data_IF_308987466942
#
_entry.id   IF_308987466942
#
_cell.length_a   1.000
_cell.length_b   1.000
_cell.length_c   1.000
_cell.angle_alpha   90.00
_cell.angle_beta   90.00
_cell.angle_gamma   90.00
#
_symmetry.space_group_name_H-M   'P 1'
#
loop_
_entity.id
_entity.type
_entity.pdbx_description
1 polymer ?
#
# COMPACT_ATOMS: atom_id res chain seq x y z
N UNK A 1 16.97 -31.06 -12.39
CA UNK A 1 15.86 -30.37 -13.04
C UNK A 1 15.85 -28.95 -13.13
N UNK A 2 15.58 -28.70 -14.10
CA UNK A 2 15.64 -27.88 -15.08
C UNK A 2 14.69 -26.46 -14.56
N UNK A 3 14.02 -26.50 -13.50
CA UNK A 3 13.33 -25.48 -12.99
C UNK A 3 13.74 -24.69 -12.02
N UNK A 4 15.54 -25.12 -12.12
CA UNK A 4 16.36 -23.80 -10.89
C UNK A 4 16.28 -22.64 -11.99
N UNK A 5 15.86 -22.58 -12.92
CA UNK A 5 15.92 -21.13 -13.46
C UNK A 5 14.78 -20.87 -12.94
N UNK A 6 13.48 -21.06 -12.82
CA UNK A 6 12.31 -20.68 -12.48
C UNK A 6 13.13 -20.47 -10.89
N UNK A 7 13.43 -21.32 -9.98
CA UNK A 7 13.85 -20.69 -8.68
C UNK A 7 14.40 -19.70 -8.61
N UNK A 8 15.04 -19.05 -9.86
CA UNK A 8 15.95 -17.77 -9.98
C UNK A 8 15.17 -16.53 -10.08
N UNK A 9 13.79 -16.77 -10.25
CA UNK A 9 13.35 -15.85 -10.88
C UNK A 9 13.31 -14.59 -9.94
N UNK A 10 13.02 -13.19 -10.00
CA UNK A 10 13.47 -12.55 -8.59
C UNK A 10 12.10 -12.29 -8.45
N UNK A 11 11.49 -12.63 -7.04
CA UNK A 11 9.89 -12.22 -6.87
C UNK A 11 9.62 -10.42 -7.03
N UNK A 12 8.90 -10.69 -7.54
CA UNK A 12 8.10 -8.78 -7.32
C UNK A 12 7.38 -8.75 -7.00
N UNK A 13 7.76 -7.27 -5.91
CA UNK A 13 6.73 -7.29 -4.62
C UNK A 13 6.13 -5.74 -5.50
N UNK A 14 5.30 -5.34 -5.59
CA UNK A 14 4.72 -4.10 -5.94
C UNK A 14 3.62 -3.52 -4.62
N UNK A 15 3.92 -2.18 -4.84
CA UNK A 15 3.38 -1.44 -3.44
C UNK A 15 2.64 -0.10 -4.86
N UNK A 16 1.64 -0.13 -4.14
CA UNK A 16 0.30 0.83 -4.71
C UNK A 16 0.09 1.90 -3.89
N UNK A 17 0.12 3.00 -3.94
CA UNK A 17 0.00 4.20 -3.38
C UNK A 17 -0.06 5.44 -4.16
N UNK A 18 -0.75 6.30 -2.96
CA UNK A 18 -0.59 7.64 -3.66
C UNK A 18 -0.43 8.52 -2.49
N UNK A 19 0.44 9.45 -2.75
CA UNK A 19 1.12 10.70 -1.54
C UNK A 19 0.64 12.08 -1.88
N UNK A 20 0.02 12.89 -1.26
CA UNK A 20 0.11 14.02 -1.23
C UNK A 20 0.88 15.31 -0.81
N UNK A 21 1.30 14.49 0.40
CA UNK A 21 2.18 16.17 1.18
C UNK A 21 3.53 14.98 1.35
N UNK A 22 3.89 14.13 0.78
CA UNK A 22 5.52 13.40 0.61
C UNK A 22 5.37 12.64 1.55
N UNK A 23 4.51 12.14 2.74
CA UNK A 23 4.70 11.01 4.02
C UNK A 23 4.80 9.95 3.13
N UNK A 24 3.99 9.51 2.77
CA UNK A 24 4.08 7.85 1.82
C UNK A 24 4.49 7.68 0.56
N UNK A 25 5.14 8.75 0.30
CA UNK A 25 5.91 8.22 -0.88
C UNK A 25 7.44 8.58 -0.12
N UNK A 26 7.77 8.91 0.92
CA UNK A 26 8.73 8.97 2.04
C UNK A 26 9.32 7.13 2.59
N UNK A 27 7.63 6.88 2.97
CA UNK A 27 7.73 5.63 3.65
C UNK A 27 8.13 4.81 2.62
N UNK A 28 7.52 4.49 1.46
CA UNK A 28 7.50 3.93 0.87
C UNK A 28 8.93 3.79 0.19
N UNK A 29 9.49 4.72 -0.06
CA UNK A 29 10.96 4.80 -0.48
C UNK A 29 11.93 4.01 0.61
N UNK A 30 11.74 4.68 1.27
CA UNK A 30 12.71 3.95 2.70
C UNK A 30 12.04 2.49 2.70
N UNK A 31 10.98 2.03 3.05
CA UNK A 31 10.67 0.66 2.92
C UNK A 31 11.35 0.05 1.59
N UNK A 32 11.08 0.05 0.42
CA UNK A 32 12.38 -0.11 -0.92
C UNK A 32 13.52 -0.15 -0.68
N UNK A 33 14.02 1.10 -0.02
CA UNK A 33 15.61 0.42 -0.19
C UNK A 33 15.80 -0.36 0.73
N UNK A 34 15.35 -0.54 2.10
CA UNK A 34 15.45 -0.64 2.97
C UNK A 34 15.49 -2.68 2.96
N UNK A 35 14.11 -3.39 1.86
CA UNK A 35 14.10 -4.12 1.56
C UNK A 35 15.08 -4.52 0.65
N UNK A 36 15.44 -3.98 -0.43
CA UNK A 36 16.74 -4.00 -1.36
C UNK A 36 17.94 -4.34 -0.59
N UNK A 37 18.00 -3.34 0.75
CA UNK A 37 19.10 -3.93 1.22
C UNK A 37 19.59 -5.08 1.89
N UNK A 38 18.47 -5.61 2.25
CA UNK A 38 17.96 -6.82 2.70
C UNK A 38 17.67 -7.90 2.00
N UNK A 39 17.24 -8.09 0.64
CA UNK A 39 17.38 -8.53 -0.58
C UNK A 39 17.71 -8.07 -1.76
N UNK A 40 19.11 -8.01 -1.76
CA UNK A 40 19.54 -7.70 -2.78
C UNK A 40 18.98 -8.08 -4.96
N UNK A 41 18.44 -9.10 -4.65
CA UNK A 41 17.98 -9.48 -5.87
C UNK A 41 16.51 -9.42 -6.34
N UNK A 42 15.92 -8.55 -4.96
CA UNK A 42 14.65 -8.23 -4.87
C UNK A 42 14.09 -7.74 -5.68
N UNK A 43 12.67 -7.68 -6.60
CA UNK A 43 12.23 -6.36 -7.68
C UNK A 43 11.68 -5.84 -6.96
N UNK A 44 11.44 -4.50 -7.18
CA UNK A 44 10.16 -3.71 -5.94
C UNK A 44 9.60 -2.98 -7.29
N UNK A 45 8.31 -2.76 -7.58
CA UNK A 45 7.87 -2.08 -8.47
C UNK A 45 6.62 -1.25 -7.46
N UNK A 46 7.15 0.23 -7.64
CA UNK A 46 6.50 1.06 -7.49
C UNK A 46 5.25 1.95 -8.16
N UNK A 47 4.02 1.79 -7.95
CA UNK A 47 2.94 2.79 -8.73
C UNK A 47 2.16 3.73 -8.16
N UNK A 48 2.43 4.73 -8.37
CA UNK A 48 2.08 5.84 -7.92
C UNK A 48 0.90 6.48 -8.72
N UNK A 49 -0.49 6.04 -8.23
CA UNK A 49 -1.49 6.32 -8.28
C UNK A 49 -2.04 8.26 -9.26
N UNK A 50 -1.09 8.55 -8.14
CA UNK A 50 -1.60 10.29 -8.46
C UNK A 50 -0.74 11.05 -9.72
N UNK A 51 0.43 9.61 -10.04
CA UNK A 51 1.03 9.62 -11.47
C UNK A 51 0.01 9.37 -12.88
N UNK A 52 -0.60 8.01 -12.34
CA UNK A 52 -0.92 7.86 -13.47
C UNK A 52 -2.31 8.33 -13.93
N UNK A 53 -3.17 9.45 -12.98
CA UNK A 53 -4.20 10.19 -13.11
C UNK A 53 -3.79 11.58 -13.76
N UNK A 54 -2.30 11.78 -13.37
CA UNK A 54 -2.10 13.36 -13.99
C UNK A 54 -1.13 12.96 -15.25
N UNK A 55 -0.54 12.25 -15.62
CA UNK A 55 -0.41 11.86 -17.10
C UNK A 55 -1.44 10.97 -17.79
N UNK A 56 -2.86 11.19 -17.47
CA UNK A 56 -3.88 11.01 -18.40
C UNK A 56 -3.82 9.14 -18.96
N UNK A 57 -2.91 8.23 -18.23
CA UNK A 57 -2.80 7.33 -18.08
C UNK A 57 -3.55 6.53 -17.72
N UNK A 58 -4.67 5.10 -18.38
CA UNK A 58 -5.70 4.63 -18.27
C UNK A 58 -5.13 3.59 -16.84
N UNK A 59 -6.44 3.25 -16.03
CA UNK A 59 -5.46 2.24 -14.79
C UNK A 59 -5.65 0.48 -15.60
N UNK A 60 -5.22 -0.59 -15.10
CA UNK A 60 -4.80 -1.67 -15.56
C UNK A 60 -4.88 -2.66 -14.64
N UNK A 61 -4.92 -4.21 -14.90
CA UNK A 61 -5.12 -4.93 -14.04
C UNK A 61 -3.89 -5.05 -13.90
N UNK A 62 -3.40 -5.44 -12.42
CA UNK A 62 -2.09 -6.05 -11.69
C UNK A 62 -1.68 -7.20 -12.02
N UNK A 63 -0.71 -7.76 -12.33
CA UNK A 63 -0.31 -9.27 -12.91
C UNK A 63 0.09 -9.79 -11.48
N UNK A 64 0.72 -9.46 -10.85
CA UNK A 64 1.28 -9.44 -9.49
C UNK A 64 0.55 -9.28 -8.36
N UNK A 65 0.54 -9.96 -6.63
CA UNK A 65 -0.02 -9.31 -5.85
C UNK A 65 0.63 -8.09 -5.70
N UNK A 66 -0.29 -7.40 -5.08
CA UNK A 66 -0.05 -6.11 -4.53
C UNK A 66 -0.19 -5.32 -3.00
N UNK A 67 0.79 -4.29 -2.82
CA UNK A 67 0.36 -4.01 -0.91
C UNK A 67 -0.50 -2.51 -1.78
N UNK A 68 -1.43 -1.91 -0.65
CA UNK A 68 -2.00 -0.11 -0.95
C UNK A 68 -1.24 0.24 0.24
N UNK A 69 -1.00 1.53 0.21
CA UNK A 69 -0.65 2.24 1.26
C UNK A 69 -1.39 3.93 1.01
N UNK A 70 -2.30 3.73 2.05
CA UNK A 70 -3.14 4.80 2.23
C UNK A 70 -3.00 5.86 3.22
N UNK A 71 -2.84 6.87 2.66
CA UNK A 71 -3.32 8.24 3.92
C UNK A 71 -4.61 8.09 4.02
N UNK A 72 -4.90 9.05 5.12
CA UNK A 72 -6.24 9.35 5.65
C UNK A 72 -6.46 10.83 5.31
N UNK A 73 -7.58 11.28 4.19
CA UNK A 73 -7.80 12.31 4.19
C UNK A 73 -9.45 12.51 4.09
N UNK A 74 -10.25 12.74 5.00
CA UNK A 74 -11.52 12.45 5.17
C UNK A 74 -12.22 13.98 5.09
N UNK A 75 -13.92 14.22 4.90
CA UNK A 75 -14.32 15.07 4.84
C UNK A 75 -15.59 14.91 5.85
N UNK A 76 -15.76 15.55 6.33
CA UNK A 76 -17.06 15.26 7.94
C UNK A 76 -16.93 14.10 8.18
N UNK A 77 -17.62 13.60 9.24
CA UNK A 77 -17.71 12.44 10.21
C UNK A 77 -16.88 12.56 11.39
N UNK A 78 -17.05 11.51 12.58
CA UNK A 78 -16.20 11.94 13.21
C UNK A 78 -15.47 10.45 13.77
N UNK A 79 -15.36 9.60 13.07
CA UNK A 79 -14.80 8.32 12.84
C UNK A 79 -15.39 6.88 13.49
N UNK A 80 -16.73 7.57 13.68
CA UNK A 80 -17.27 6.26 14.40
C UNK A 80 -18.65 6.00 13.34
N UNK A 81 -19.59 6.93 13.74
CA UNK A 81 -20.89 6.58 13.61
C UNK A 81 -21.86 7.68 12.35
N UNK A 82 -21.18 8.78 12.05
CA UNK A 82 -21.23 9.77 11.00
C UNK A 82 -20.65 9.76 9.71
N UNK A 83 -21.09 9.96 9.14
CA UNK A 83 -20.18 9.72 7.73
C UNK A 83 -19.14 10.77 7.26
N UNK A 84 -18.22 9.80 7.26
CA UNK A 84 -16.64 9.92 6.85
C UNK A 84 -16.01 9.76 5.50
N UNK A 85 -16.29 10.70 4.78
CA UNK A 85 -15.98 10.59 3.46
C UNK A 85 -14.41 11.11 3.43
N UNK A 86 -13.91 9.56 2.20
CA UNK A 86 -12.66 9.94 1.50
C UNK A 86 -12.63 11.24 0.59
N UNK A 87 -12.15 11.80 0.65
CA UNK A 87 -11.78 13.02 -0.20
C UNK A 87 -10.02 12.64 -0.35
N UNK A 88 -9.62 13.75 -1.70
CA UNK A 88 -7.94 13.18 -2.10
C UNK A 88 -7.63 12.22 -2.52
N UNK A 89 -7.93 10.97 -2.48
CA UNK A 89 -7.54 9.37 -2.31
C UNK A 89 -8.08 8.35 -3.23
N UNK A 90 -9.00 8.68 -3.95
CA UNK A 90 -10.46 8.33 -3.98
C UNK A 90 -9.76 7.59 -5.57
N UNK A 91 -8.79 7.78 -6.67
CA UNK A 91 -8.41 7.44 -7.30
C UNK A 91 -7.57 5.85 -7.16
N UNK A 92 -7.59 5.70 -5.49
CA UNK A 92 -7.42 4.58 -5.33
C UNK A 92 -8.03 3.45 -5.49
N UNK A 93 -9.23 4.01 -5.09
CA UNK A 93 -9.97 3.15 -4.98
C UNK A 93 -10.77 2.74 -5.93
N UNK A 94 -10.56 3.68 -7.19
CA UNK A 94 -11.33 3.58 -8.51
C UNK A 94 -10.14 2.41 -9.28
N UNK A 95 -8.87 2.43 -8.78
CA UNK A 95 -7.80 1.66 -9.05
C UNK A 95 -8.39 -0.18 -8.86
N UNK A 96 -8.22 0.09 -7.63
CA UNK A 96 -8.15 -1.22 -6.40
C UNK A 96 -9.88 -1.79 -7.06
N UNK A 97 -10.75 -0.74 -7.38
CA UNK A 97 -12.00 -1.61 -8.44
C UNK A 97 -11.89 -1.68 -9.76
N UNK A 98 -11.05 -1.35 -10.05
CA UNK A 98 -10.77 -2.00 -11.82
C UNK A 98 -10.11 -3.02 -12.10
N UNK A 99 -11.18 -3.63 -13.22
CA UNK A 99 -10.66 -4.91 -13.27
C UNK A 99 -10.84 -6.41 -11.77
N UNK A 100 -10.01 -7.12 -12.18
CA UNK A 100 -9.52 -8.04 -10.84
C UNK A 100 -8.73 -7.74 -9.62
N UNK A 101 -8.45 -6.42 -9.32
CA UNK A 101 -7.33 -6.35 -8.90
C UNK A 101 -7.29 -6.58 -7.29
N UNK A 102 -8.66 -5.69 -7.40
CA UNK A 102 -9.27 -6.29 -5.64
C UNK A 102 -8.44 -7.76 -5.38
N UNK A 103 -8.52 -8.93 -6.48
CA UNK A 103 -8.68 -9.98 -5.28
C UNK A 103 -6.73 -10.11 -5.49
N UNK A 104 -6.03 -9.41 -6.23
CA UNK A 104 -4.75 -9.35 -6.40
C UNK A 104 -4.27 -8.55 -4.92
N UNK A 105 -4.97 -7.70 -4.00
CA UNK A 105 -4.20 -6.82 -2.90
C UNK A 105 -4.20 -8.04 -2.43
N UNK A 106 -2.91 -8.26 -0.99
CA UNK A 106 -2.63 -8.54 -0.16
C UNK A 106 -3.41 -7.86 1.24
N UNK A 107 -3.50 -6.54 0.46
CA UNK A 107 -4.02 -5.76 2.31
C UNK A 107 -3.87 -4.48 1.64
N UNK A 108 -4.04 -3.48 3.16
CA UNK A 108 -3.49 -2.16 2.95
C UNK A 108 -3.07 -1.58 4.50
N UNK A 109 -1.94 -1.11 3.76
CA UNK A 109 -1.21 -0.46 5.37
C UNK A 109 -1.99 1.43 5.21
N UNK A 110 -2.58 1.51 6.19
CA UNK A 110 -2.32 2.95 6.61
C UNK A 110 -1.95 3.99 6.93
N UNK A 111 -2.11 4.99 7.01
CA UNK A 111 -1.38 6.19 7.45
C UNK A 111 -2.45 7.70 7.99
N UNK A 112 -2.28 8.60 8.80
CA UNK A 112 -2.72 9.05 9.18
C UNK A 112 -1.81 9.58 10.80
N UNK A 113 -2.69 11.05 11.25
CA UNK A 113 -2.35 11.41 12.30
C UNK A 113 -3.45 11.35 13.16
N UNK A 114 -2.55 10.73 14.78
CA UNK A 114 -3.39 10.15 15.85
C UNK A 114 -4.24 11.40 16.35
N UNK A 115 -3.79 13.13 16.34
CA UNK A 115 -4.55 13.83 16.64
C UNK A 115 -5.91 13.60 16.24
N UNK A 116 -6.11 13.12 14.87
CA UNK A 116 -7.76 12.94 14.43
C UNK A 116 -8.53 12.07 15.72
N UNK A 117 -8.16 11.39 16.36
CA UNK A 117 -8.54 10.41 17.16
C UNK A 117 -9.29 8.88 16.23
N UNK A 118 -9.99 9.15 16.27
CA UNK A 118 -11.29 7.96 16.00
C UNK A 118 -10.95 8.10 14.05
N UNK A 119 -10.43 8.72 13.59
CA UNK A 119 -10.66 9.18 12.42
C UNK A 119 -8.57 8.36 12.10
N UNK A 120 -8.01 8.43 12.67
CA UNK A 120 -6.71 8.00 12.46
C UNK A 120 -6.62 6.78 11.52
N UNK A 121 -6.27 6.41 10.30
CA UNK A 121 -6.19 5.74 9.64
C UNK A 121 -7.43 5.02 9.07
N UNK A 122 -8.68 5.83 8.86
CA UNK A 122 -10.28 5.55 9.06
C UNK A 122 -9.84 4.48 7.68
N UNK A 123 -9.29 5.50 6.65
CA UNK A 123 -10.06 5.13 5.64
C UNK A 123 -8.83 3.94 4.87
N UNK A 124 -7.88 3.37 5.27
CA UNK A 124 -7.55 1.84 4.92
C UNK A 124 -8.36 0.99 5.94
N UNK A 125 -9.35 1.13 6.93
CA UNK A 125 -10.53 0.46 7.53
C UNK A 125 -11.50 0.17 6.64
N UNK A 126 -12.12 1.45 5.79
CA UNK A 126 -13.05 1.79 4.83
C UNK A 126 -12.46 0.75 3.30
N UNK A 127 -11.34 0.94 3.21
CA UNK A 127 -11.15 0.14 2.35
C UNK A 127 -11.34 -1.39 2.19
N UNK A 128 -11.04 -2.27 3.75
CA UNK A 128 -10.75 -3.02 3.93
C UNK A 128 -12.57 -3.43 4.29
N UNK A 129 -13.29 -3.00 4.41
CA UNK A 129 -14.33 -3.47 4.65
C UNK A 129 -15.11 -3.37 3.54
N UNK A 130 -14.53 -2.67 2.09
CA UNK A 130 -15.76 -2.52 1.03
C UNK A 130 -14.70 -3.85 0.06
N UNK A 131 -13.53 -4.27 -0.04
CA UNK A 131 -13.14 -4.65 -0.59
C UNK A 131 -12.65 -6.35 -0.04
N UNK A 132 -12.63 -6.47 1.28
CA UNK A 132 -12.32 -7.76 1.37
C UNK A 132 -10.85 -8.06 2.12
N UNK A 133 -10.04 -7.30 1.45
CA UNK A 133 -8.51 -7.65 2.29
C UNK A 133 -8.39 -6.57 3.54
N UNK A 134 -7.35 -7.10 4.79
CA UNK A 134 -7.25 -7.06 5.64
C UNK A 134 -6.20 -5.64 5.55
N UNK A 135 -6.48 -4.91 6.98
CA UNK A 135 -5.29 -4.23 7.10
C UNK A 135 -4.16 -4.89 7.74
N UNK A 136 -2.98 -4.49 6.97
CA UNK A 136 -1.99 -4.83 7.60
C UNK A 136 -1.25 -4.29 8.46
N UNK A 137 -1.42 -3.07 8.53
CA UNK A 137 -0.37 -1.75 9.65
C UNK A 137 -0.93 -0.67 8.98
N UNK A 138 -0.65 0.16 10.36
CA UNK A 138 -0.83 1.49 10.34
C UNK A 138 0.41 2.17 10.80
N UNK A 139 0.68 3.43 10.27
CA UNK A 139 2.34 4.29 10.85
C UNK A 139 1.54 5.43 11.37
N UNK A 140 1.70 6.69 12.01
CA UNK A 140 1.40 7.90 11.73
C UNK A 140 2.34 8.77 11.19
N UNK A 141 2.04 9.94 10.19
CA UNK A 141 2.43 10.71 9.63
C UNK A 141 3.62 10.01 8.80
N UNK A 142 5.04 10.18 8.75
CA UNK A 142 6.11 9.43 7.86
C UNK A 142 6.43 8.21 7.66
N UNK A 143 6.18 7.90 9.35
CA UNK A 143 6.79 6.63 10.10
C UNK A 143 8.02 6.63 10.37
N UNK A 144 8.31 5.96 11.59
CA UNK A 144 9.85 5.56 11.55
C UNK A 144 10.50 4.84 11.16
N UNK A 145 11.77 4.34 11.53
CA UNK A 145 12.48 2.89 11.38
C UNK A 145 11.84 1.42 11.54
N UNK A 146 11.35 1.45 13.13
CA UNK A 146 10.56 0.51 13.65
C UNK A 146 8.99 0.11 12.59
N UNK A 147 8.75 1.51 12.09
CA UNK A 147 7.22 0.61 11.22
C UNK A 147 8.20 0.62 9.74
N UNK A 148 8.86 0.91 9.25
CA UNK A 148 9.66 0.17 8.27
C UNK A 148 9.92 -1.18 8.00
N UNK A 149 10.66 -1.39 10.15
CA UNK A 149 11.28 -3.00 10.09
C UNK A 149 9.88 -3.76 9.95
N UNK A 150 8.85 -3.15 10.83
CA UNK A 150 7.11 -3.77 11.07
C UNK A 150 6.90 -4.23 9.48
N UNK A 151 6.88 -2.97 8.70
CA UNK A 151 6.08 -3.60 7.43
C UNK A 151 7.04 -4.35 6.22
N UNK A 152 8.21 -4.30 6.22
CA UNK A 152 9.10 -5.35 5.78
C UNK A 152 8.79 -6.59 5.92
N UNK A 153 8.38 -7.07 7.57
CA UNK A 153 8.50 -8.49 7.74
C UNK A 153 7.57 -8.75 7.28
N UNK A 154 6.29 -8.22 7.23
CA UNK A 154 5.29 -7.86 6.90
C UNK A 154 4.78 -8.75 5.29
N UNK A 155 6.08 -7.39 4.50
CA UNK A 155 6.31 -8.30 2.94
C UNK A 155 6.78 -9.90 2.97
N UNK A 156 7.92 -9.43 3.83
CA UNK A 156 8.78 -11.05 3.52
C UNK A 156 7.58 -12.15 3.93
N UNK A 157 6.77 -12.65 4.89
CA UNK A 157 5.84 -12.72 5.19
C UNK A 157 4.61 -13.54 3.93
N UNK A 158 4.34 -12.12 3.47
CA UNK A 158 2.99 -12.44 2.48
C UNK A 158 3.60 -13.11 1.23
N UNK A 159 4.82 -12.47 1.04
CA UNK A 159 5.68 -12.67 -0.58
C UNK A 159 6.78 -13.74 -0.22
N UNK A 160 6.96 -14.72 0.74
CA UNK A 160 7.37 -15.62 1.17
C UNK A 160 9.04 -15.34 0.94
N UNK A 161 9.16 -14.37 1.18
CA UNK A 161 10.72 -13.80 0.94
C UNK A 161 11.43 -14.57 2.07
N UNK A 162 12.64 -15.16 1.71
CA UNK A 162 13.53 -15.66 2.75
C UNK A 162 14.58 -14.78 2.77
N UNK A 163 15.11 -15.14 4.20
CA UNK A 163 16.59 -13.68 4.23
C UNK A 163 17.72 -14.69 3.92
#
# INVERSE_FOLDING_TARGET
MLFLGMEQINMKVSLVYISLSGNTESFVRRLSDYLLEQHPSLEIEKIHIKDLVKEGRPFFEMTNPFITFLPTYLEGGNGVDNGDVEILTTDVADFIAYGQNASKCFGVIGSGNRNFNNQYCLTAKQYSQRFGFPVLADFEMRGMLGDIKKVAGIIEELYEIKA
#
